data_IF_313682394192
#
_entry.id   IF_313682394192
#
_cell.length_a   1.000
_cell.length_b   1.000
_cell.length_c   1.000
_cell.angle_alpha   90.00
_cell.angle_beta   90.00
_cell.angle_gamma   90.00
#
_symmetry.space_group_name_H-M   'P 1'
#
loop_
_entity.id
_entity.type
_entity.pdbx_description
1 polymer ?
#
# COMPACT_ATOMS: atom_id res chain seq x y z
N UNK A 1 -17.40 -2.80 -7.20
CA UNK A 1 -16.68 -2.30 -6.16
C UNK A 1 -14.82 -1.99 -7.54
N UNK A 2 -14.03 -0.67 -7.19
CA UNK A 2 -13.24 -0.33 -7.69
C UNK A 2 -11.69 -0.65 -7.03
N UNK A 3 -11.27 -1.04 -7.61
CA UNK A 3 -9.68 -1.13 -7.33
C UNK A 3 -8.63 0.06 -7.87
N UNK A 4 -7.42 0.58 -6.96
CA UNK A 4 -6.72 1.71 -7.12
C UNK A 4 -5.50 1.08 -6.73
N UNK A 5 -4.45 1.97 -6.91
CA UNK A 5 -3.17 1.54 -6.91
C UNK A 5 -3.05 2.44 -5.67
N UNK A 6 -1.76 1.99 -4.79
CA UNK A 6 -1.55 2.83 -3.57
C UNK A 6 -1.03 4.44 -3.95
N UNK A 7 -0.59 4.43 -5.04
CA UNK A 7 0.01 5.93 -5.62
C UNK A 7 -1.36 7.10 -5.56
N UNK A 8 -2.26 6.11 -5.46
CA UNK A 8 -3.81 7.19 -6.07
C UNK A 8 -4.54 7.60 -4.75
N UNK A 9 -4.07 7.04 -3.39
CA UNK A 9 -4.66 7.28 -2.21
C UNK A 9 -4.45 8.44 -1.43
N UNK A 10 -4.56 9.36 -1.05
CA UNK A 10 -4.41 10.41 0.13
C UNK A 10 -4.18 10.43 0.79
N UNK A 11 -3.48 11.34 1.84
CA UNK A 11 -3.23 11.02 2.94
C UNK A 11 -4.11 11.29 3.69
N UNK A 12 -4.18 10.17 5.15
CA UNK A 12 -5.19 9.88 5.97
C UNK A 12 -6.04 8.92 5.34
N UNK A 13 -5.74 8.04 4.26
CA UNK A 13 -6.90 6.84 3.59
C UNK A 13 -5.82 6.16 4.35
N UNK A 14 -6.86 4.94 4.97
CA UNK A 14 -6.54 3.72 4.91
C UNK A 14 -6.93 2.72 3.52
N UNK A 15 -6.16 1.56 3.45
CA UNK A 15 -6.56 0.47 2.15
C UNK A 15 -6.31 -1.01 2.98
N UNK A 16 -6.67 -1.74 1.85
CA UNK A 16 -6.35 -3.31 1.83
C UNK A 16 -5.19 -3.24 0.73
N UNK A 17 -4.46 -4.34 0.77
CA UNK A 17 -4.01 -4.36 -0.57
C UNK A 17 -4.71 -5.70 -0.72
N UNK A 18 -5.12 -5.52 -2.67
CA UNK A 18 -5.55 -6.90 -2.89
C UNK A 18 -4.15 -7.33 -3.30
N UNK A 19 -3.28 -7.05 -4.37
CA UNK A 19 -2.55 -7.62 -4.90
C UNK A 19 -1.76 -6.68 -5.56
N UNK A 20 0.09 -7.16 -5.49
CA UNK A 20 0.58 -7.09 -6.35
C UNK A 20 1.38 -7.17 -7.79
N UNK A 21 0.88 -6.17 -8.51
CA UNK A 21 1.16 -6.40 -10.02
C UNK A 21 2.27 -5.87 -10.95
N UNK A 22 3.34 -7.15 -10.90
CA UNK A 22 4.60 -6.53 -11.09
C UNK A 22 5.53 -7.39 -11.85
N UNK A 23 5.56 -7.59 -13.23
CA UNK A 23 6.61 -8.47 -14.03
C UNK A 23 7.94 -8.57 -13.41
N UNK A 24 8.21 -7.70 -12.57
CA UNK A 24 10.07 -8.13 -12.36
C UNK A 24 9.61 -8.61 -11.11
N UNK A 25 10.45 -9.75 -10.61
CA UNK A 25 10.18 -10.15 -9.47
C UNK A 25 10.70 -10.28 -8.63
N UNK A 26 12.19 -9.54 -8.88
CA UNK A 26 12.88 -9.02 -7.90
C UNK A 26 12.18 -8.06 -7.24
N UNK A 27 11.60 -7.26 -7.74
CA UNK A 27 10.91 -5.82 -7.34
C UNK A 27 9.64 -6.23 -6.38
N UNK A 28 9.03 -7.42 -7.38
CA UNK A 28 7.76 -8.11 -6.17
C UNK A 28 7.88 -8.67 -5.30
N UNK A 29 9.20 -9.47 -4.78
CA UNK A 29 9.35 -10.23 -3.70
C UNK A 29 9.98 -8.70 -2.73
N UNK A 30 11.06 -7.95 -3.07
CA UNK A 30 11.05 -6.76 -2.51
C UNK A 30 10.31 -5.96 -1.88
N UNK A 31 9.31 -6.12 -2.01
CA UNK A 31 7.61 -5.09 -1.96
C UNK A 31 7.04 -6.00 -0.72
N UNK A 32 7.00 -6.95 -1.51
CA UNK A 32 6.47 -8.24 -0.12
C UNK A 32 7.30 -8.17 0.62
N UNK A 33 8.47 -8.34 1.11
CA UNK A 33 9.51 -8.15 1.83
C UNK A 33 9.53 -6.89 3.09
N UNK A 34 9.05 -6.08 2.86
CA UNK A 34 8.65 -5.26 3.88
C UNK A 34 7.38 -5.20 4.40
N UNK A 35 6.66 -6.18 3.90
CA UNK A 35 5.44 -6.87 4.49
C UNK A 35 4.22 -6.15 4.00
N UNK A 36 4.18 -5.59 2.47
CA UNK A 36 3.18 -5.11 1.82
C UNK A 36 2.60 -6.26 0.99
N UNK A 37 1.69 -7.22 1.96
CA UNK A 37 1.01 -8.63 1.22
C UNK A 37 -0.17 -8.44 1.09
N UNK A 38 -1.37 -9.07 0.27
CA UNK A 38 -2.61 -9.08 0.48
C UNK A 38 -3.13 -9.60 1.86
N UNK A 39 -4.60 -8.27 2.04
CA UNK A 39 -4.86 -8.80 2.95
C UNK A 39 -4.47 -7.56 3.91
N UNK A 40 -3.17 -7.00 3.98
CA UNK A 40 -2.72 -6.39 5.08
C UNK A 40 -3.41 -4.85 4.81
N UNK A 41 -3.64 -4.17 5.98
CA UNK A 41 -3.96 -2.71 5.99
C UNK A 41 -2.72 -1.96 5.87
N UNK A 42 -3.07 -0.73 4.65
CA UNK A 42 -1.96 0.43 4.80
C UNK A 42 -2.57 1.72 4.81
N UNK A 43 -1.87 2.60 5.89
CA UNK A 43 -2.50 3.83 5.68
C UNK A 43 -1.15 4.56 5.48
N UNK A 44 -1.77 5.75 4.31
CA UNK A 44 -0.84 6.87 3.40
C UNK A 44 -1.15 7.95 4.34
N UNK A 45 0.23 8.09 5.17
CA UNK A 45 0.78 9.19 5.90
C UNK A 45 0.70 10.29 5.49
N UNK A 46 1.33 10.67 4.31
CA UNK A 46 2.09 11.93 3.52
C UNK A 46 2.65 11.70 2.30
N UNK A 47 2.44 12.61 1.15
CA UNK A 47 3.23 12.17 -0.21
C UNK A 47 3.93 13.44 -0.21
N UNK A 48 4.76 13.62 -0.52
CA UNK A 48 5.87 14.52 -0.96
C UNK A 48 5.13 15.37 -1.83
N UNK A 49 5.97 16.51 -2.31
CA UNK A 49 5.19 18.20 -2.84
C UNK A 49 5.21 17.43 -4.06
N UNK A 50 5.87 16.38 -4.71
CA UNK A 50 6.04 16.05 -6.29
C UNK A 50 5.31 15.10 -6.56
N UNK A 51 5.02 13.97 -5.37
CA UNK A 51 4.43 13.07 -5.05
C UNK A 51 5.00 11.62 -5.36
N UNK A 52 6.11 11.55 -4.96
CA UNK A 52 6.99 10.73 -4.60
C UNK A 52 8.24 11.50 -3.64
N UNK A 53 8.72 10.48 -2.59
CA UNK A 53 8.19 9.46 -2.29
C UNK A 53 6.92 9.70 -1.54
N UNK A 54 6.28 8.26 -1.17
CA UNK A 54 5.22 8.13 -0.17
C UNK A 54 5.38 7.84 0.63
N UNK A 55 5.31 7.92 2.13
CA UNK A 55 5.19 7.58 3.64
C UNK A 55 3.67 6.67 4.03
N UNK A 56 3.98 5.60 4.29
CA UNK A 56 2.96 4.74 4.95
C UNK A 56 3.02 4.05 6.03
N UNK A 57 2.21 3.81 6.61
CA UNK A 57 2.25 2.52 7.92
C UNK A 57 1.41 1.87 7.78
N UNK A 58 2.27 0.95 8.06
CA UNK A 58 1.64 -0.89 8.36
C UNK A 58 2.21 -1.79 9.34
N UNK A 59 1.53 -2.43 9.84
CA UNK A 59 1.79 -3.26 10.82
C UNK A 59 2.64 -2.58 12.12
N UNK A 60 2.38 -1.70 12.03
CA UNK A 60 2.76 -1.04 13.73
C UNK A 60 4.04 0.21 13.48
N UNK A 61 4.41 -0.14 11.61
CA UNK A 61 5.82 0.89 11.62
C UNK A 61 5.58 1.94 10.48
N UNK A 62 6.06 2.52 9.77
CA UNK A 62 6.19 3.69 8.60
C UNK A 62 7.44 3.19 7.73
N UNK A 63 6.95 3.36 6.62
CA UNK A 63 8.11 2.62 5.53
C UNK A 63 7.90 4.15 4.82
N UNK A 64 9.17 4.16 3.53
CA UNK A 64 8.68 5.31 2.69
C UNK A 64 9.18 4.31 1.06
N UNK A 65 8.43 4.76 0.58
CA UNK A 65 8.43 4.10 -0.53
C UNK A 65 8.24 5.03 -2.19
N UNK A 66 8.80 4.72 -3.00
CA UNK A 66 8.84 5.05 -4.03
C UNK A 66 7.34 4.76 -4.82
N UNK A 67 7.01 6.16 -5.55
CA UNK A 67 5.77 6.31 -6.44
C UNK A 67 5.66 5.02 -7.43
N UNK A 68 6.66 4.81 -8.09
CA UNK A 68 6.58 3.29 -8.67
C UNK A 68 6.16 2.46 -8.11
N UNK A 69 6.90 2.42 -7.43
CA UNK A 69 6.43 0.66 -6.57
C UNK A 69 5.16 1.10 -5.60
N UNK A 70 4.76 1.93 -5.57
CA UNK A 70 3.46 2.22 -5.06
C UNK A 70 2.02 1.92 -5.99
N UNK A 71 2.94 2.34 -7.34
CA UNK A 71 1.79 2.52 -8.79
C UNK A 71 1.32 0.59 -8.93
N UNK A 72 2.60 -0.09 -8.18
CA UNK A 72 2.20 -1.76 -8.76
C UNK A 72 1.47 -2.60 -7.26
N UNK A 73 0.83 -1.42 -6.68
CA UNK A 73 -0.05 -2.27 -5.40
C UNK A 73 -1.58 -1.64 -5.66
N UNK A 74 -2.50 -2.80 -5.86
CA UNK A 74 -3.82 -2.52 -6.02
C UNK A 74 -3.88 -2.62 -4.41
N UNK A 75 -4.84 -2.18 -4.39
CA UNK A 75 -5.86 -1.51 -2.72
C UNK A 75 -7.28 -1.23 -3.30
N UNK A 76 -8.44 -1.38 -1.83
CA UNK A 76 -9.28 -0.98 -1.96
C UNK A 76 -9.64 -0.42 -0.98
N UNK A 77 -11.00 0.26 -0.66
CA UNK A 77 -11.31 0.44 0.75
C UNK A 77 -11.46 -0.61 1.34
N UNK A 78 -11.27 -0.33 2.81
CA UNK A 78 -11.14 -1.05 3.72
C UNK A 78 -12.33 -1.62 4.40
N UNK A 79 -13.05 -2.42 4.34
CA UNK A 79 -14.58 -3.41 4.83
C UNK A 79 -14.76 -3.59 6.29
N UNK A 80 -15.67 -3.74 6.90
CA UNK A 80 -15.62 -3.98 8.07
C UNK A 80 -15.02 -5.54 8.49
N UNK A 81 -14.82 -6.63 7.82
CA UNK A 81 -14.11 -7.42 8.19
C UNK A 81 -12.93 -7.67 8.00
N UNK A 82 -12.37 -6.16 7.20
CA UNK A 82 -10.51 -6.47 7.19
C UNK A 82 -10.16 -5.65 8.64
N UNK A 83 -10.74 -5.37 9.49
CA UNK A 83 -10.38 -4.96 10.56
C UNK A 83 -10.09 -6.22 11.51
N UNK A 84 -10.64 -7.58 11.45
CA UNK A 84 -10.41 -8.49 11.87
C UNK A 84 -9.42 -9.08 11.62
N UNK A 85 -8.71 -8.66 10.76
CA UNK A 85 -7.29 -9.44 10.11
C UNK A 85 -6.17 -8.73 10.68
N UNK A 86 -6.16 -7.20 10.99
CA UNK A 86 -5.27 -6.56 11.08
C UNK A 86 -4.91 -6.15 12.69
N UNK A 87 -6.02 -6.65 13.57
CA UNK A 87 -5.72 -6.03 14.41
C UNK A 87 -4.30 -6.49 15.54
#
# INVERSE_FOLDING_TARGET
MEYRTLKDIYPGISVVVVKIVCKDQDIKRRIMDVGILPGVCIQVIKVAPFGDPIQISLLGFDLIIRKSDASKIIVKNIEENDYEYTR
#
